data_IF_776652392266
#
_entry.id   IF_776652392266
#
_cell.length_a   1.000
_cell.length_b   1.000
_cell.length_c   1.000
_cell.angle_alpha   90.00
_cell.angle_beta   90.00
_cell.angle_gamma   90.00
#
_symmetry.space_group_name_H-M   'P 1'
#
loop_
_entity.id
_entity.type
_entity.pdbx_description
1 polymer ?
#
# COMPACT_ATOMS: atom_id res chain seq x y z
N UNK A 1 3.11 19.29 -29.07
CA UNK A 1 3.65 19.31 -28.11
C UNK A 1 2.78 17.86 -27.26
N UNK A 2 1.73 17.63 -26.96
CA UNK A 2 1.00 17.05 -26.27
C UNK A 2 1.11 15.34 -26.86
N UNK A 3 0.53 15.43 -28.60
CA UNK A 3 1.11 14.33 -29.24
C UNK A 3 2.48 13.95 -29.58
N UNK A 4 3.22 14.34 -29.37
CA UNK A 4 4.80 14.21 -29.22
C UNK A 4 4.96 13.21 -28.03
N UNK A 5 4.50 14.25 -26.74
CA UNK A 5 4.93 13.33 -25.66
C UNK A 5 4.06 12.41 -25.20
N UNK A 6 2.75 12.13 -25.90
CA UNK A 6 1.53 10.87 -25.86
C UNK A 6 2.37 9.88 -26.38
N UNK A 7 2.85 9.87 -27.73
CA UNK A 7 3.33 8.88 -28.68
C UNK A 7 5.18 8.60 -28.24
N UNK A 8 5.81 9.71 -27.78
CA UNK A 8 7.00 9.14 -26.90
C UNK A 8 7.07 8.02 -25.31
N UNK A 9 5.51 8.51 -24.67
CA UNK A 9 5.48 7.47 -23.72
C UNK A 9 4.79 6.32 -24.22
N UNK A 10 4.28 6.40 -24.79
CA UNK A 10 3.60 4.71 -26.09
C UNK A 10 4.80 4.53 -26.47
N UNK A 11 5.71 4.56 -26.95
CA UNK A 11 6.69 3.94 -27.94
C UNK A 11 7.96 3.31 -27.07
N UNK A 12 8.07 4.34 -25.98
CA UNK A 12 9.12 3.67 -25.03
C UNK A 12 8.64 3.01 -23.76
N UNK A 13 7.40 2.54 -23.62
CA UNK A 13 6.73 1.89 -21.79
C UNK A 13 5.70 1.81 -22.28
N UNK A 14 4.77 1.45 -23.45
CA UNK A 14 3.82 1.14 -23.91
C UNK A 14 2.91 0.33 -25.05
N UNK A 15 4.33 0.34 -25.40
CA UNK A 15 4.11 -0.17 -27.14
C UNK A 15 3.19 -0.62 -27.69
N UNK A 16 2.81 -2.01 -26.91
CA UNK A 16 1.72 -2.31 -26.87
C UNK A 16 0.48 -1.61 -27.17
N UNK A 17 0.33 -0.82 -26.80
CA UNK A 17 -0.85 0.53 -27.29
C UNK A 17 -1.50 0.69 -28.68
N UNK A 18 0.01 0.19 -29.50
CA UNK A 18 -0.23 0.60 -31.14
C UNK A 18 -1.25 -0.47 -31.72
N UNK A 19 -1.14 -1.90 -31.07
CA UNK A 19 -1.68 -2.53 -31.67
C UNK A 19 -2.93 -3.27 -30.85
N UNK A 20 -2.90 -2.68 -29.50
CA UNK A 20 -4.15 -3.43 -28.72
C UNK A 20 -5.34 -3.13 -29.71
N UNK A 21 -6.41 -3.67 -30.27
CA UNK A 21 -8.19 -3.57 -30.39
C UNK A 21 -8.89 -3.02 -30.05
N UNK A 22 -9.22 -2.97 -28.66
CA UNK A 22 -9.55 -2.23 -27.39
C UNK A 22 -9.76 -0.78 -27.64
N UNK A 23 -10.82 0.21 -26.80
CA UNK A 23 -11.03 1.37 -27.95
C UNK A 23 -10.51 1.65 -29.14
N UNK A 24 -11.52 0.71 -29.90
CA UNK A 24 -11.48 0.60 -31.52
C UNK A 24 -9.96 0.87 -32.30
N UNK A 25 -9.31 0.98 -32.06
CA UNK A 25 -7.50 1.11 -31.88
C UNK A 25 -7.26 2.46 -31.80
N UNK A 26 -7.97 3.02 -30.72
CA UNK A 26 -7.32 4.38 -30.42
C UNK A 26 -5.82 4.30 -29.39
N UNK A 27 -4.39 4.42 -29.24
CA UNK A 27 -3.54 4.22 -28.38
C UNK A 27 -3.69 4.68 -27.84
N UNK A 28 -4.19 6.07 -27.61
CA UNK A 28 -4.41 7.36 -26.51
C UNK A 28 -5.33 6.55 -25.31
N UNK A 29 -6.56 6.28 -25.57
CA UNK A 29 -7.44 5.53 -24.71
C UNK A 29 -6.60 4.54 -24.27
N UNK A 30 -5.90 3.84 -24.94
CA UNK A 30 -5.37 2.23 -24.38
C UNK A 30 -3.96 2.76 -23.52
N UNK A 31 -3.78 3.65 -23.55
CA UNK A 31 -2.26 4.39 -22.64
C UNK A 31 -3.06 5.25 -21.62
N UNK A 32 -3.90 5.41 -21.48
CA UNK A 32 -4.92 5.93 -20.09
C UNK A 32 -5.63 4.40 -19.28
N UNK A 33 -5.78 3.43 -20.06
CA UNK A 33 -5.88 2.31 -19.61
C UNK A 33 -4.95 1.62 -19.10
N UNK A 34 -4.15 1.89 -19.74
CA UNK A 34 -2.75 1.10 -19.19
C UNK A 34 -2.36 1.65 -17.92
N UNK A 35 -1.84 3.37 -18.06
CA UNK A 35 -1.79 3.95 -17.14
C UNK A 35 -2.60 3.69 -15.62
N UNK A 36 -3.67 3.48 -16.12
CA UNK A 36 -5.36 3.02 -14.76
C UNK A 36 -4.83 2.13 -13.96
N UNK A 37 -4.52 1.12 -14.82
CA UNK A 37 -4.44 -0.42 -14.50
C UNK A 37 -3.02 -0.30 -13.50
N UNK A 38 -1.84 -0.13 -13.95
CA UNK A 38 -0.66 -0.04 -13.15
C UNK A 38 -0.74 1.30 -12.21
N UNK A 39 -1.32 2.35 -12.10
CA UNK A 39 -2.08 2.81 -10.63
C UNK A 39 -2.98 2.86 -9.39
N UNK A 40 -3.92 1.58 -10.30
CA UNK A 40 -4.54 1.05 -9.59
C UNK A 40 -3.84 0.53 -8.83
N UNK A 41 -2.80 -1.06 -9.65
CA UNK A 41 -2.01 -1.57 -8.87
C UNK A 41 -1.18 -0.92 -7.79
N UNK A 42 -0.38 0.13 -7.77
CA UNK A 42 0.48 0.87 -7.39
C UNK A 42 -0.42 1.08 -5.82
N UNK A 43 -1.59 1.96 -6.04
CA UNK A 43 -2.46 2.63 -4.84
C UNK A 43 -2.83 1.23 -4.13
N UNK A 44 -3.31 0.19 -4.63
CA UNK A 44 -3.65 -0.83 -4.14
C UNK A 44 -2.29 -1.22 -2.87
N UNK A 45 -1.21 -1.61 -3.37
CA UNK A 45 -0.01 -2.02 -2.48
C UNK A 45 0.38 -0.59 -1.70
N UNK A 46 -0.23 0.47 -1.80
CA UNK A 46 0.08 1.40 -0.83
C UNK A 46 -0.78 1.05 0.44
N UNK A 47 -2.37 1.17 -0.17
CA UNK A 47 -3.30 0.70 1.28
C UNK A 47 -2.72 -0.99 2.01
N UNK A 48 -2.22 -2.09 1.04
CA UNK A 48 -1.90 -2.98 1.96
C UNK A 48 -0.75 -3.05 2.62
N UNK A 49 0.06 -2.12 3.02
CA UNK A 49 1.09 -1.85 3.31
C UNK A 49 1.45 -0.91 4.49
N UNK A 50 0.10 -0.20 4.59
CA UNK A 50 -0.27 0.83 5.32
C UNK A 50 0.95 2.34 4.77
N UNK A 51 1.25 2.77 4.03
CA UNK A 51 1.84 3.85 3.19
C UNK A 51 1.09 4.80 2.60
N UNK A 52 1.17 6.09 3.40
CA UNK A 52 0.79 7.14 2.93
C UNK A 52 1.04 8.26 2.35
N UNK A 53 1.43 8.05 1.26
CA UNK A 53 2.05 9.08 0.43
C UNK A 53 2.15 10.94 0.87
N UNK A 54 1.11 11.62 1.39
CA UNK A 54 0.86 12.73 1.83
C UNK A 54 0.87 14.00 0.87
N UNK A 55 1.48 13.85 -0.07
CA UNK A 55 0.96 14.74 -1.66
C UNK A 55 0.76 14.42 -2.72
N UNK A 56 -0.57 13.95 -2.67
CA UNK A 56 -0.76 13.13 -4.29
C UNK A 56 -1.51 13.90 -4.80
N UNK A 57 -0.82 15.43 -5.75
CA UNK A 57 -0.78 15.91 -6.56
C UNK A 57 -0.97 15.79 -8.07
N UNK A 58 -1.19 15.68 -9.25
CA UNK A 58 -1.26 15.32 -10.45
C UNK A 58 0.12 15.14 -10.66
N UNK A 59 1.19 16.40 -10.44
CA UNK A 59 2.37 16.13 -11.18
C UNK A 59 3.35 15.10 -9.79
N UNK A 60 2.85 14.32 -8.83
CA UNK A 60 3.39 13.60 -8.11
C UNK A 60 2.77 12.07 -8.16
N UNK A 61 2.43 11.79 -9.35
CA UNK A 61 1.81 10.68 -9.92
C UNK A 61 2.67 10.51 -11.12
N UNK A 62 3.32 9.15 -11.44
CA UNK A 62 4.43 8.26 -12.64
C UNK A 62 3.24 8.00 -13.46
N UNK A 63 3.28 8.00 -14.38
CA UNK A 63 2.52 7.08 -15.89
C UNK A 63 2.79 5.71 -15.59
N UNK A 64 4.16 5.90 -15.02
CA UNK A 64 4.72 4.31 -15.10
C UNK A 64 3.92 3.51 -13.87
N UNK A 65 3.07 4.05 -12.95
CA UNK A 65 2.70 3.03 -11.44
C UNK A 65 4.07 3.12 -10.88
N UNK A 66 4.95 4.67 -10.59
CA UNK A 66 6.02 4.31 -9.34
C UNK A 66 5.46 5.64 -8.59
N UNK A 67 6.18 5.16 -7.56
CA UNK A 67 5.66 5.99 -6.24
C UNK A 67 6.53 7.11 -6.52
N UNK A 68 6.79 8.27 -6.36
CA UNK A 68 7.51 9.61 -6.68
C UNK A 68 7.60 10.37 -5.63
N UNK A 69 8.68 11.15 -5.32
CA UNK A 69 8.12 12.50 -4.54
C UNK A 69 7.94 12.51 -2.75
N UNK A 70 8.75 11.40 -2.49
CA UNK A 70 9.02 10.97 -1.34
C UNK A 70 9.27 12.06 -0.28
N UNK A 71 8.17 13.37 -0.26
CA UNK A 71 7.83 14.07 0.67
C UNK A 71 7.62 13.48 2.24
N UNK A 72 6.65 14.32 2.85
CA UNK A 72 5.76 14.06 3.93
C UNK A 72 5.43 12.45 3.98
N UNK A 73 5.76 11.65 3.45
CA UNK A 73 5.20 10.29 3.65
C UNK A 73 5.48 9.29 4.50
N UNK A 74 4.49 8.15 5.60
CA UNK A 74 4.91 7.81 6.47
C UNK A 74 4.39 6.18 5.90
N UNK A 75 4.91 5.50 6.61
CA UNK A 75 3.95 3.82 6.81
C UNK A 75 3.65 4.13 8.18
N UNK A 76 1.77 3.71 7.84
CA UNK A 76 1.59 3.89 9.42
C UNK A 76 1.94 2.94 10.44
N UNK A 77 2.18 3.58 12.15
CA UNK A 77 2.62 3.13 13.18
C UNK A 77 1.45 2.37 13.70
N UNK A 78 0.17 2.96 14.14
CA UNK A 78 -1.38 2.62 14.41
C UNK A 78 -2.07 2.86 13.22
N UNK A 79 -3.50 1.57 13.13
CA UNK A 79 -3.96 1.54 12.23
C UNK A 79 -5.37 2.59 12.45
N UNK A 80 -5.02 3.82 12.08
CA UNK A 80 -5.85 4.86 11.78
C UNK A 80 -6.20 5.14 10.23
N UNK A 81 -7.13 4.72 9.86
CA UNK A 81 -7.72 5.20 8.09
C UNK A 81 -7.61 6.75 7.83
N UNK A 82 -8.14 7.40 8.62
CA UNK A 82 -8.03 8.83 8.58
C UNK A 82 -6.74 9.64 8.67
N UNK A 83 -5.58 9.10 8.88
CA UNK A 83 -4.55 9.36 8.87
C UNK A 83 -3.67 10.32 8.63
N UNK A 84 -3.10 11.48 9.04
CA UNK A 84 -2.93 12.37 7.89
C UNK A 84 -0.91 12.71 8.51
N UNK A 85 -0.05 12.02 7.36
CA UNK A 85 0.90 12.11 7.22
C UNK A 85 1.88 13.79 7.18
N UNK A 86 0.74 14.28 6.08
CA UNK A 86 1.39 15.90 5.66
C UNK A 86 1.19 16.78 6.86
N UNK A 87 1.80 17.53 7.56
CA UNK A 87 1.41 18.77 8.66
C UNK A 87 0.83 19.71 7.72
N UNK A 88 1.11 19.81 6.42
CA UNK A 88 0.47 20.88 5.69
C UNK A 88 -1.06 20.52 5.17
N UNK A 89 -1.86 19.19 5.04
CA UNK A 89 -2.91 18.85 4.95
C UNK A 89 -3.21 19.26 5.79
N UNK A 90 -4.07 20.07 6.07
CA UNK A 90 -5.00 20.66 7.06
C UNK A 90 -6.51 20.27 6.98
N UNK A 91 -6.33 19.56 5.24
CA UNK A 91 -8.13 18.95 5.52
C UNK A 91 -8.15 17.61 5.36
N UNK A 92 -7.31 17.14 5.69
CA UNK A 92 -6.89 15.64 5.41
C UNK A 92 -7.13 15.26 3.71
N UNK A 93 -6.78 15.91 2.76
CA UNK A 93 -7.22 15.62 1.34
C UNK A 93 -6.47 14.50 0.80
N UNK A 94 -5.02 14.23 1.46
CA UNK A 94 -4.22 13.08 1.29
C UNK A 94 -4.41 12.14 2.25
N UNK A 95 -5.41 12.29 3.19
CA UNK A 95 -5.04 11.14 4.48
C UNK A 95 -5.49 9.55 3.68
N UNK A 96 -4.89 8.60 4.49
CA UNK A 96 -4.38 7.57 4.09
C UNK A 96 -5.89 6.84 3.14
N UNK A 97 -6.88 6.83 4.00
CA UNK A 97 -8.04 6.28 3.02
C UNK A 97 -8.62 6.97 2.25
N UNK A 98 -8.65 8.23 2.02
CA UNK A 98 -8.91 8.63 1.02
C UNK A 98 -7.79 8.86 -0.28
N UNK A 99 -6.71 8.24 -0.03
CA UNK A 99 -5.55 8.10 -1.11
C UNK A 99 -6.42 7.42 -3.10
N UNK A 100 -7.42 6.01 -2.43
CA UNK A 100 -7.45 5.86 -3.60
C UNK A 100 -8.32 6.52 -4.35
N UNK A 101 -9.15 7.35 -3.98
CA UNK A 101 -10.19 8.42 -4.63
C UNK A 101 -9.19 9.75 -5.47
N UNK A 102 -8.36 9.89 -4.28
CA UNK A 102 -7.71 10.72 -4.90
C UNK A 102 -6.67 10.89 -6.05
N UNK A 103 -5.97 9.18 -6.59
CA UNK A 103 -5.63 8.70 -7.31
C UNK A 103 -6.58 9.08 -8.58
N UNK A 104 -7.86 8.36 -8.13
CA UNK A 104 -8.76 8.36 -9.59
C UNK A 104 -9.10 9.70 -9.96
N UNK A 105 -9.10 10.88 -8.99
CA UNK A 105 -9.70 11.76 -9.59
C UNK A 105 -8.46 12.44 -10.23
N UNK A 106 -6.81 11.90 -9.70
CA UNK A 106 -5.44 12.23 -10.47
C UNK A 106 -5.88 11.98 -12.13
N UNK A 107 -6.42 10.98 -12.45
CA UNK A 107 -6.86 9.26 -13.63
C UNK A 107 -7.33 10.68 -13.64
N UNK A 108 -8.67 10.92 -13.88
CA UNK A 108 -9.63 11.75 -14.86
C UNK A 108 -9.12 13.20 -15.00
N UNK A 109 -7.64 13.95 -14.56
CA UNK A 109 -7.00 14.78 -14.69
C UNK A 109 -6.56 14.17 -16.55
N UNK A 110 -5.98 13.08 -16.12
CA UNK A 110 -4.89 12.93 -17.17
C UNK A 110 -5.69 12.59 -18.18
N UNK A 111 -6.84 12.24 -18.08
CA UNK A 111 -8.12 11.64 -19.12
C UNK A 111 -8.52 12.72 -19.85
N UNK A 112 -8.70 13.80 -18.91
CA UNK A 112 -8.46 15.22 -19.57
C UNK A 112 -7.91 15.77 -20.19
N UNK A 113 -6.82 15.67 -19.90
CA UNK A 113 -5.72 16.01 -20.80
C UNK A 113 -5.31 15.46 -22.29
N UNK A 114 -5.66 14.55 -21.70
CA UNK A 114 -5.78 13.71 -23.20
C UNK A 114 -6.55 13.52 -24.45
N UNK A 115 -7.77 13.99 -23.94
CA UNK A 115 -8.97 14.06 -24.50
C UNK A 115 -9.08 14.70 -26.12
N UNK A 116 -7.79 15.64 -26.33
CA UNK A 116 -7.85 16.45 -27.88
C UNK A 116 -7.30 15.43 -28.58
N UNK A 117 -6.52 14.21 -28.22
CA UNK A 117 -5.48 13.14 -28.98
C UNK A 117 -6.55 11.47 -29.01
N UNK A 118 -7.77 11.76 -27.62
CA UNK A 118 -8.79 10.44 -27.47
C UNK A 118 -9.37 11.11 -28.58
N UNK A 119 -10.08 12.13 -28.74
CA UNK A 119 -11.17 12.44 -29.50
C UNK A 119 -12.74 12.26 -29.03
N UNK A 120 -12.88 11.11 -28.41
CA UNK A 120 -14.11 10.76 -27.53
C UNK A 120 -14.58 10.11 -26.41
N UNK A 121 -15.21 11.16 -25.50
CA UNK A 121 -15.38 11.25 -24.30
C UNK A 121 -15.43 9.79 -23.54
N UNK A 122 -16.39 8.96 -24.34
CA UNK A 122 -16.95 7.94 -23.86
C UNK A 122 -15.43 6.78 -23.99
N UNK A 123 -14.52 6.82 -24.73
CA UNK A 123 -13.66 5.92 -25.08
C UNK A 123 -12.48 6.65 -23.37
N UNK A 124 -12.43 8.05 -23.48
CA UNK A 124 -11.41 8.10 -22.28
C UNK A 124 -12.07 6.89 -21.10
N UNK A 125 -13.56 7.75 -20.59
CA UNK A 125 -13.99 7.19 -19.25
C UNK A 125 -14.08 5.25 -19.31
N UNK A 126 -14.58 4.71 -20.69
CA UNK A 126 -14.00 3.15 -20.64
C UNK A 126 -12.58 3.14 -20.34
N UNK A 127 -11.68 4.00 -20.49
CA UNK A 127 -10.25 3.26 -20.22
C UNK A 127 -10.45 3.87 -19.01
N UNK A 128 -10.99 4.92 -18.15
CA UNK A 128 -10.61 5.20 -16.46
C UNK A 128 -11.44 3.83 -15.77
N UNK A 129 -12.32 3.28 -16.51
CA UNK A 129 -13.15 2.42 -15.56
C UNK A 129 -12.33 0.97 -15.20
N UNK A 130 -11.05 0.94 -15.67
CA UNK A 130 -10.05 0.09 -15.50
C UNK A 130 -9.73 0.24 -14.10
N UNK A 131 -9.62 0.95 -13.94
CA UNK A 131 -8.90 1.64 -12.30
C UNK A 131 -10.43 1.13 -11.36
N UNK A 132 -11.65 1.30 -11.66
CA UNK A 132 -12.33 1.05 -10.15
C UNK A 132 -12.75 -0.48 -10.31
N UNK A 133 -11.90 -1.04 -11.60
CA UNK A 133 -12.21 -2.71 -10.94
C UNK A 133 -10.84 -3.33 -10.54
N UNK A 134 -9.54 -2.62 -11.28
CA UNK A 134 -8.59 -3.13 -11.08
C UNK A 134 -7.85 -3.10 -9.56
N UNK A 135 -8.06 -1.66 -9.28
CA UNK A 135 -8.04 -1.23 -7.61
C UNK A 135 -8.40 -1.98 -6.53
N UNK A 136 -9.67 -2.53 -6.67
CA UNK A 136 -10.68 -3.64 -5.42
C UNK A 136 -10.11 -4.76 -5.67
N UNK A 137 -9.90 -5.37 -6.66
CA UNK A 137 -9.14 -6.61 -7.30
C UNK A 137 -8.23 -6.88 -6.80
N UNK A 138 -6.83 -6.39 -6.57
CA UNK A 138 -5.65 -6.20 -6.67
C UNK A 138 -5.74 -6.00 -4.66
N UNK A 139 -6.45 -5.05 -4.64
CA UNK A 139 -6.00 -4.74 -2.24
C UNK A 139 -6.77 -5.92 -1.92
N UNK A 140 -7.92 -6.59 -2.66
CA UNK A 140 -8.21 -8.12 -2.01
C UNK A 140 -7.45 -9.26 -2.13
N UNK A 141 -6.40 -8.72 -3.60
CA UNK A 141 -5.79 -10.05 -3.84
C UNK A 141 -4.24 -10.08 -2.79
N UNK A 142 -3.98 -8.54 -2.90
CA UNK A 142 -2.86 -8.45 -1.73
C UNK A 142 -3.40 -8.75 0.19
N UNK A 143 -4.52 -8.29 0.68
CA UNK A 143 -5.28 -8.71 1.76
C UNK A 143 -5.48 -10.08 1.96
N UNK A 144 -5.72 -10.88 0.73
CA UNK A 144 -5.83 -12.19 0.91
C UNK A 144 -4.47 -13.14 1.13
N UNK A 145 -3.40 -12.36 0.17
CA UNK A 145 -2.15 -13.01 0.40
C UNK A 145 -1.41 -12.78 2.11
N UNK A 146 -2.09 -11.32 2.45
CA UNK A 146 -1.46 -11.33 4.13
C UNK A 146 -2.38 -12.07 5.12
N UNK A 147 -3.38 -12.77 4.75
CA UNK A 147 -3.70 -13.64 5.48
C UNK A 147 -3.42 -14.90 5.28
N UNK A 148 -2.69 -15.31 4.28
CA UNK A 148 -1.99 -16.30 4.22
C UNK A 148 -3.13 -17.39 3.29
N UNK A 149 -3.90 -16.73 2.50
CA UNK A 149 -4.78 -17.31 1.56
C UNK A 149 -4.59 -17.24 0.01
N UNK A 150 -4.42 -18.45 -0.59
CA UNK A 150 -3.97 -18.95 -1.69
C UNK A 150 -4.98 -17.81 -2.89
N UNK A 151 -4.16 -17.27 -3.84
CA UNK A 151 -5.11 -17.35 -4.69
C UNK A 151 -6.02 -17.56 -5.55
N UNK A 152 -7.30 -17.59 -5.21
CA UNK A 152 -8.78 -17.99 -6.03
C UNK A 152 -8.99 -17.17 -6.70
N UNK A 153 -9.70 -17.79 -7.98
CA UNK A 153 -11.50 -16.67 -8.88
C UNK A 153 -12.25 -16.65 -7.88
N UNK A 154 -12.46 -16.74 -7.15
CA UNK A 154 -13.97 -16.26 -6.13
C UNK A 154 -13.42 -16.42 -4.62
N UNK A 155 -13.97 -15.11 -4.23
CA UNK A 155 -13.82 -15.33 -2.57
C UNK A 155 -14.64 -16.85 -2.22
N UNK A 156 -13.93 -16.85 -0.90
CA UNK A 156 -14.49 -18.07 -0.19
C UNK A 156 -15.80 -17.46 0.97
N UNK A 157 -16.67 -18.61 1.36
CA UNK A 157 -17.71 -18.07 2.20
C UNK A 157 -17.13 -17.61 3.60
N UNK A 158 -17.64 -16.17 3.86
CA UNK A 158 -16.89 -15.31 5.27
C UNK A 158 -15.66 -14.91 5.28
N UNK A 159 -14.75 -15.02 3.89
CA UNK A 159 -13.65 -14.24 3.76
C UNK A 159 -13.97 -12.82 4.25
N UNK A 160 -14.84 -12.10 3.46
CA UNK A 160 -15.33 -10.75 3.52
C UNK A 160 -15.76 -10.42 4.43
N UNK A 161 -16.24 -11.03 5.74
CA UNK A 161 -16.71 -10.92 7.22
C UNK A 161 -15.75 -11.21 8.24
N UNK A 162 -14.16 -11.99 7.91
CA UNK A 162 -13.10 -11.95 8.38
C UNK A 162 -12.44 -10.57 7.93
N UNK A 163 -12.39 -10.40 7.08
CA UNK A 163 -11.65 -9.61 6.43
C UNK A 163 -12.19 -8.12 7.08
N UNK A 164 -13.33 -7.52 7.08
CA UNK A 164 -13.55 -6.55 7.65
C UNK A 164 -13.94 -6.73 9.45
N UNK A 165 -13.79 -7.49 9.74
CA UNK A 165 -13.77 -7.91 10.95
C UNK A 165 -12.48 -7.48 11.75
N UNK A 166 -11.33 -7.81 11.17
CA UNK A 166 -10.11 -7.83 11.37
C UNK A 166 -10.23 -6.06 11.51
N UNK A 167 -10.02 -5.29 9.78
CA UNK A 167 -10.20 -3.66 9.84
C UNK A 167 -11.14 -3.23 10.62
N UNK A 168 -11.94 -3.32 11.31
CA UNK A 168 -12.49 -3.04 12.85
C UNK A 168 -12.29 -3.07 13.99
N UNK A 169 -11.19 -4.58 13.71
CA UNK A 169 -10.24 -4.03 15.45
C UNK A 169 -9.11 -3.90 15.46
N UNK A 170 -8.64 -3.43 13.95
CA UNK A 170 -7.31 -2.84 14.00
C UNK A 170 -7.64 -1.54 14.42
N UNK A 171 -8.62 -0.76 13.67
CA UNK A 171 -9.47 0.51 14.30
C UNK A 171 -9.57 0.65 15.52
N UNK A 172 -10.04 -0.20 16.20
CA UNK A 172 -11.25 -0.28 17.59
C UNK A 172 -9.98 -0.04 18.68
N UNK A 173 -8.50 -0.48 18.70
CA UNK A 173 -7.76 -0.70 19.15
C UNK A 173 -6.54 0.29 18.97
N UNK A 174 -6.57 0.98 17.63
CA UNK A 174 -5.56 1.34 17.31
C UNK A 174 -4.03 0.67 17.38
N UNK A 175 -4.55 -0.36 16.76
CA UNK A 175 -3.24 -1.49 16.50
C UNK A 175 -1.92 -0.76 15.17
N UNK A 176 -0.87 -1.04 16.17
CA UNK A 176 0.33 -0.93 15.25
C UNK A 176 0.39 -1.74 13.68
N UNK A 177 0.16 -0.88 12.78
CA UNK A 177 -0.18 -1.76 11.26
C UNK A 177 0.61 -2.67 10.70
N UNK A 178 2.12 -2.99 10.81
CA UNK A 178 2.85 -3.32 9.89
C UNK A 178 3.25 -4.61 11.20
N UNK A 179 3.52 -4.09 12.72
CA UNK A 179 4.20 -5.36 13.46
C UNK A 179 2.72 -6.54 13.89
N UNK A 180 1.54 -5.78 13.60
CA UNK A 180 0.20 -6.79 13.58
C UNK A 180 0.59 -7.71 12.18
N UNK A 181 1.16 -7.64 11.19
CA UNK A 181 0.79 -8.43 10.23
C UNK A 181 1.82 -8.95 10.50
N UNK A 182 3.25 -8.78 10.80
CA UNK A 182 4.08 -9.79 10.87
C UNK A 182 3.90 -10.97 11.99
N UNK A 183 3.75 -10.42 13.31
CA UNK A 183 3.44 -11.29 14.58
C UNK A 183 2.10 -12.07 14.06
N UNK A 184 1.07 -11.93 12.99
CA UNK A 184 -0.17 -12.81 12.58
C UNK A 184 0.54 -13.68 11.77
N UNK A 185 1.88 -13.45 10.71
CA UNK A 185 2.55 -14.47 10.09
C UNK A 185 3.21 -15.48 10.70
N UNK A 186 4.16 -14.81 11.85
CA UNK A 186 4.67 -15.57 13.30
C UNK A 186 3.67 -16.83 13.98
N UNK A 187 2.55 -16.30 14.07
CA UNK A 187 1.34 -16.89 14.63
C UNK A 187 1.03 -17.96 14.14
N UNK A 188 0.90 -17.90 12.92
CA UNK A 188 0.26 -19.06 12.12
C UNK A 188 1.67 -19.80 11.71
N UNK A 189 3.14 -19.65 11.45
CA UNK A 189 4.20 -20.01 11.22
C UNK A 189 4.06 -21.04 13.32
N UNK A 190 4.39 -20.27 13.66
CA UNK A 190 4.97 -21.18 15.32
C UNK A 190 3.15 -22.11 15.97
N UNK A 191 1.71 -21.73 15.71
CA UNK A 191 1.11 -21.86 15.53
C UNK A 191 0.23 -21.38 17.21
N UNK A 192 1.09 -19.70 17.60
CA UNK A 192 0.71 -19.28 18.80
C UNK A 192 0.49 -17.36 18.75
N UNK A 193 -0.52 -17.68 18.76
CA UNK A 193 -1.26 -16.06 18.48
C UNK A 193 -1.28 -15.38 19.62
N UNK A 194 -0.50 -15.24 20.72
CA UNK A 194 -0.37 -15.04 22.06
C UNK A 194 0.16 -13.50 21.98
N UNK A 195 1.02 -13.37 21.14
CA UNK A 195 1.96 -12.17 21.06
C UNK A 195 1.01 -11.06 19.75
N UNK A 196 0.24 -11.42 19.34
CA UNK A 196 -0.42 -10.99 18.32
C UNK A 196 -1.96 -10.20 19.24
N UNK A 197 -2.50 -11.62 20.34
CA UNK A 197 -3.62 -10.76 21.34
C UNK A 197 -3.09 -9.76 21.78
N UNK A 198 -2.19 -10.54 22.49
CA UNK A 198 -1.63 -9.22 23.83
C UNK A 198 -1.41 -7.42 22.74
N UNK A 199 -1.64 -7.25 21.46
CA UNK A 199 -1.61 -6.21 20.90
C UNK A 199 -3.02 -5.55 21.06
N UNK A 200 -4.10 -6.43 21.80
CA UNK A 200 -5.31 -6.12 21.83
C UNK A 200 -6.04 -5.22 23.24
N UNK A 201 -6.59 -4.14 23.05
CA UNK A 201 -7.82 -4.15 24.30
C UNK A 201 -8.53 -4.97 24.93
N UNK A 202 -9.18 -5.33 23.43
CA UNK A 202 -10.25 -6.10 23.40
C UNK A 202 -10.01 -7.32 23.22
N UNK A 203 -8.90 -8.40 24.00
CA UNK A 203 -8.80 -9.24 23.41
C UNK A 203 -9.92 -10.69 23.45
N UNK A 204 -11.10 -10.45 23.95
CA UNK A 204 -12.40 -11.24 23.80
C UNK A 204 -12.94 -11.23 22.20
N UNK A 205 -12.57 -10.11 21.82
CA UNK A 205 -13.18 -9.74 20.32
C UNK A 205 -11.99 -10.48 19.02
N UNK A 206 -10.51 -10.23 19.83
CA UNK A 206 -9.75 -10.76 18.86
C UNK A 206 -9.71 -12.26 18.72
N UNK A 207 -10.38 -13.29 20.22
CA UNK A 207 -10.30 -14.05 20.31
C UNK A 207 -11.51 -14.51 19.44
N UNK A 208 -12.35 -14.43 19.27
CA UNK A 208 -13.86 -14.17 18.48
C UNK A 208 -12.88 -14.12 16.88
N UNK A 209 -12.73 -13.43 16.69
CA UNK A 209 -12.07 -13.28 15.15
C UNK A 209 -10.75 -13.89 14.65
N UNK A 210 -10.21 -14.54 15.73
CA UNK A 210 -9.28 -15.49 15.27
C UNK A 210 -9.65 -16.78 14.89
N UNK A 211 -11.19 -17.30 15.61
CA UNK A 211 -11.69 -18.47 16.02
C UNK A 211 -12.15 -17.95 14.37
N UNK A 212 -13.04 -17.76 13.72
CA UNK A 212 -13.45 -17.43 12.23
C UNK A 212 -12.48 -17.37 11.39
N UNK A 213 -10.97 -16.81 11.78
CA UNK A 213 -9.94 -16.71 10.44
C UNK A 213 -9.40 -18.43 10.38
N UNK A 214 -9.40 -18.73 11.76
CA UNK A 214 -8.23 -20.19 11.93
C UNK A 214 -10.19 -21.45 10.81
N UNK A 215 -11.09 -21.28 10.92
CA UNK A 215 -11.90 -22.09 10.26
C UNK A 215 -11.81 -21.65 8.91
N UNK A 216 -12.02 -20.23 8.70
CA UNK A 216 -11.83 -20.04 7.13
C UNK A 216 -10.36 -20.23 6.51
N UNK A 217 -9.28 -20.33 7.29
CA UNK A 217 -7.72 -21.49 7.08
C UNK A 217 -7.87 -22.94 6.90
N UNK A 218 -9.12 -23.12 7.36
CA UNK A 218 -9.01 -24.58 8.09
C UNK A 218 -8.28 -25.80 6.76
N UNK A 219 -8.71 -25.31 5.70
CA UNK A 219 -8.11 -26.63 4.73
C UNK A 219 -6.80 -25.60 4.00
N UNK A 220 -6.51 -24.79 4.06
CA UNK A 220 -4.92 -24.14 3.92
C UNK A 220 -3.73 -25.13 4.48
N UNK A 221 -2.93 -25.30 3.72
CA UNK A 221 -1.76 -26.12 4.02
C UNK A 221 -1.11 -24.51 4.77
N UNK A 222 -0.82 -24.83 6.01
CA UNK A 222 -0.07 -24.18 7.05
C UNK A 222 1.18 -23.46 6.74
N UNK A 223 1.98 -24.50 6.13
CA UNK A 223 3.54 -24.45 6.09
C UNK A 223 3.55 -23.05 4.95
N UNK A 224 2.69 -23.42 3.64
CA UNK A 224 2.12 -22.29 2.31
C UNK A 224 1.92 -21.29 2.77
N UNK A 225 0.90 -21.39 3.66
CA UNK A 225 0.27 -20.15 4.26
C UNK A 225 1.29 -19.21 4.89
N UNK A 226 2.12 -19.47 5.90
CA UNK A 226 3.14 -19.07 6.51
C UNK A 226 4.66 -18.31 5.55
N UNK A 227 4.69 -19.13 4.78
CA UNK A 227 5.67 -18.36 3.86
C UNK A 227 4.95 -17.74 2.59
N UNK A 228 3.72 -17.68 2.10
CA UNK A 228 3.00 -16.21 1.78
C UNK A 228 2.93 -15.20 2.36
N UNK A 229 2.51 -15.62 3.86
CA UNK A 229 2.44 -14.27 5.00
C UNK A 229 3.67 -13.67 4.90
N UNK A 230 4.87 -14.11 5.11
CA UNK A 230 6.14 -14.26 5.75
C UNK A 230 7.06 -13.04 4.30
N UNK A 231 6.61 -13.44 3.13
CA UNK A 231 6.74 -12.96 1.91
C UNK A 231 5.60 -11.20 1.57
N UNK A 232 4.76 -11.33 2.00
CA UNK A 232 3.90 -10.71 1.86
C UNK A 232 3.80 -9.40 3.40
N UNK A 233 3.99 -9.62 4.25
CA UNK A 233 3.87 -8.93 5.05
C UNK A 233 5.57 -8.55 5.93
N UNK A 234 6.01 -7.19 5.46
CA UNK A 234 7.21 -6.76 5.82
C UNK A 234 7.68 -6.73 7.16
N UNK A 235 8.75 -7.24 7.52
CA UNK A 235 9.09 -7.02 9.14
C UNK A 235 9.56 -6.08 9.22
N UNK A 236 10.25 -5.58 8.02
CA UNK A 236 11.01 -4.05 8.38
C UNK A 236 10.52 -2.50 7.52
N UNK A 237 9.66 -1.97 7.88
CA UNK A 237 9.61 -0.36 7.19
C UNK A 237 10.32 0.76 7.23
N UNK A 238 10.20 1.76 6.66
CA UNK A 238 11.02 2.90 7.22
C UNK A 238 10.03 3.73 7.68
N UNK A 239 10.18 3.49 9.22
CA UNK A 239 9.07 4.54 10.35
C UNK A 239 9.59 6.03 10.38
N UNK A 240 9.00 6.64 10.65
CA UNK A 240 9.45 7.98 10.97
C UNK A 240 10.40 8.33 11.74
N UNK A 241 10.56 8.11 12.93
CA UNK A 241 11.56 8.16 14.24
C UNK A 241 13.01 6.97 13.54
N UNK A 242 12.84 6.54 13.49
CA UNK A 242 14.19 5.45 12.38
C UNK A 242 14.60 6.67 11.23
N UNK A 243 13.96 6.89 10.34
CA UNK A 243 14.47 8.05 9.37
C UNK A 243 15.19 9.28 10.30
N UNK A 244 14.18 9.45 11.45
CA UNK A 244 14.38 10.56 12.03
C UNK A 244 16.27 10.80 12.64
N UNK A 245 16.44 9.80 13.38
CA UNK A 245 17.79 8.70 13.61
C UNK A 245 18.83 8.83 12.56
N UNK A 246 18.18 8.36 11.59
CA UNK A 246 19.64 8.63 10.12
C UNK A 246 19.70 9.20 9.93
N UNK A 247 18.91 10.67 9.77
CA UNK A 247 18.73 12.01 9.59
C UNK A 247 19.88 12.70 11.14
N UNK A 248 19.87 12.67 12.08
CA UNK A 248 20.54 13.20 13.13
C UNK A 248 22.00 12.59 13.38
N UNK A 249 22.49 11.39 12.76
CA UNK A 249 23.58 10.63 12.19
C UNK A 249 24.39 10.87 11.81
N UNK A 250 23.91 11.44 10.06
CA UNK A 250 24.10 11.91 8.87
C UNK A 250 24.64 13.27 9.03
N UNK A 251 23.92 14.31 9.50
CA UNK A 251 24.38 15.83 9.94
C UNK A 251 25.30 15.85 11.05
N UNK A 252 25.72 14.38 11.59
CA UNK A 252 27.14 14.40 12.19
C UNK A 252 28.30 13.89 11.89
N UNK A 253 28.02 13.44 10.45
CA UNK A 253 28.89 12.86 9.69
C UNK A 253 28.82 11.41 10.05
N UNK A 254 28.11 10.44 10.78
CA UNK A 254 28.08 9.50 10.81
C UNK A 254 26.50 8.58 9.68
N UNK A 255 27.27 7.92 8.63
CA UNK A 255 26.21 7.43 7.60
C UNK A 255 26.02 5.81 8.44
N UNK A 256 26.22 5.57 9.80
CA UNK A 256 26.16 4.02 10.19
C UNK A 256 24.41 3.90 10.04
N UNK A 257 23.67 4.41 10.86
CA UNK A 257 22.06 4.04 10.67
C UNK A 257 21.86 4.15 9.14
N UNK A 258 22.17 4.97 8.73
CA UNK A 258 21.98 4.81 7.08
C UNK A 258 21.92 3.73 5.76
N UNK A 259 22.96 3.12 5.88
CA UNK A 259 23.82 1.86 5.66
C UNK A 259 22.87 0.65 6.59
N UNK A 260 22.68 0.67 7.60
CA UNK A 260 21.81 -0.34 8.35
C UNK A 260 20.37 -0.30 7.41
N UNK A 261 19.71 1.49 7.32
CA UNK A 261 18.47 1.29 7.16
C UNK A 261 18.58 0.39 5.40
N UNK A 262 19.76 0.87 4.80
CA UNK A 262 19.36 0.44 3.08
C UNK A 262 19.67 -1.23 3.47
N UNK A 263 20.16 -1.85 4.19
CA UNK A 263 20.48 -3.19 4.63
C UNK A 263 19.11 -3.45 4.33
N UNK A 264 18.23 -2.95 5.75
CA UNK A 264 16.91 -3.71 5.90
C UNK A 264 15.85 -3.23 4.68
N UNK A 265 15.90 -2.04 4.26
CA UNK A 265 14.73 -1.86 3.15
C UNK A 265 15.00 -2.21 2.31
N UNK A 266 16.13 -2.81 1.83
CA UNK A 266 16.26 -3.74 0.33
C UNK A 266 15.49 -5.16 0.60
N UNK A 267 15.50 -5.91 1.49
CA UNK A 267 15.29 -7.33 1.58
C UNK A 267 14.24 -6.77 3.49
N UNK A 268 13.39 -6.32 3.02
CA UNK A 268 12.20 -5.66 4.96
C UNK A 268 11.99 -7.36 4.87
N UNK A 269 11.36 -8.05 4.30
CA UNK A 269 10.68 -9.70 4.76
C UNK A 269 11.88 -10.14 5.34
N UNK A 270 12.68 -10.24 5.40
CA UNK A 270 13.98 -11.10 5.80
C UNK A 270 14.02 -10.86 7.50
N UNK A 271 14.50 -12.03 7.94
CA UNK A 271 14.52 -11.71 9.29
C UNK A 271 15.77 -10.85 10.08
N UNK A 272 16.58 -10.56 10.03
CA UNK A 272 17.67 -9.93 9.86
C UNK A 272 18.36 -9.93 11.78
N UNK A 273 18.90 -11.08 11.97
CA UNK A 273 18.79 -11.37 13.40
C UNK A 273 19.94 -10.53 13.97
N UNK A 274 19.34 -9.88 15.10
CA UNK A 274 20.14 -8.72 15.68
C UNK A 274 19.86 -7.34 15.21
N UNK A 275 18.85 -7.08 14.83
CA UNK A 275 18.02 -5.49 13.95
C UNK A 275 16.46 -5.46 14.44
N UNK A 276 16.12 -6.23 15.70
CA UNK A 276 14.62 -6.03 15.98
C UNK A 276 14.22 -5.13 16.48
N UNK A 277 15.39 -4.23 17.00
CA UNK A 277 14.99 -2.60 17.31
C UNK A 277 14.15 -1.95 16.64
N UNK A 278 14.55 -2.10 15.07
CA UNK A 278 14.48 -1.33 13.73
C UNK A 278 12.92 -2.04 13.48
N UNK A 279 12.40 -2.97 13.82
CA UNK A 279 10.91 -3.51 13.50
C UNK A 279 9.88 -3.31 14.57
N UNK A 280 10.56 -2.52 16.15
CA UNK A 280 9.65 -2.98 17.07
C UNK A 280 9.08 -1.41 17.56
N UNK A 281 7.78 -1.04 18.13
CA UNK A 281 6.95 -0.17 18.09
C UNK A 281 7.77 1.20 18.31
N UNK A 282 7.22 2.33 17.81
CA UNK A 282 7.87 3.61 17.79
C UNK A 282 7.87 4.05 19.30
N UNK A 283 9.18 5.00 19.51
CA UNK A 283 8.68 5.30 20.90
C UNK A 283 8.20 6.30 21.51
N UNK A 284 7.40 6.83 22.22
CA UNK A 284 6.78 7.95 22.75
C UNK A 284 7.22 9.32 22.06
N UNK A 285 8.55 9.62 22.13
CA UNK A 285 8.67 10.99 21.46
C UNK A 285 8.35 10.87 20.16
N UNK A 286 8.01 10.00 19.11
CA UNK A 286 7.97 9.27 18.13
C UNK A 286 6.65 9.85 17.58
N UNK A 287 5.66 10.26 18.32
CA UNK A 287 4.42 11.11 18.63
C UNK A 287 4.26 12.43 18.42
N UNK A 288 5.76 13.26 18.47
CA UNK A 288 5.96 14.80 18.16
C UNK A 288 6.74 14.86 17.09
N UNK A 289 6.97 13.98 16.07
CA UNK A 289 7.40 14.53 14.67
C UNK A 289 6.56 14.96 14.26
N UNK A 290 6.71 16.03 13.24
CA UNK A 290 5.73 16.63 12.35
C UNK A 290 6.61 16.58 11.01
N UNK A 291 5.95 16.31 10.18
CA UNK A 291 6.81 16.15 8.45
C UNK A 291 5.89 17.02 7.98
N UNK A 292 6.51 17.69 6.75
CA UNK A 292 5.83 18.54 5.75
C UNK A 292 6.52 19.10 4.23
N UNK A 293 5.82 19.78 3.53
CA UNK A 293 6.48 19.53 2.38
C UNK A 293 7.30 20.94 2.50
N UNK A 294 7.32 21.76 3.56
CA UNK A 294 7.80 22.51 3.36
C UNK A 294 9.39 22.89 4.00
N UNK A 295 9.73 21.73 4.26
CA UNK A 295 11.39 21.71 5.09
C UNK A 295 12.26 21.00 4.36
#
# INVERSE_FOLDING_TARGET
LLRQLAEYVIDRHYQACHSIPLFEGNAYAALLHAVSERTATTAAQWQSVGFCHGVLNTDNMSVLGLTLDYGPFQFLDAFVPNHICNHSDTQGRYAFDRQPNVVYWNLLRLGQALQPLIGAPALAMAALDSYRTRFPAEFMRLMRAKLGLPSAQSPQTGEADVMDGLLRLLVADAVDHSIFWRRLSQGVTHNDFVPVRDMFIDRAAFDTWLLSYQELTALTDKGLAADLMLKTNPKFILRNHVAEQAIRAAQQGDFGELRTLQMLLTRPFDEHPGFEAYADFAPAWASTLSISCSS
#
